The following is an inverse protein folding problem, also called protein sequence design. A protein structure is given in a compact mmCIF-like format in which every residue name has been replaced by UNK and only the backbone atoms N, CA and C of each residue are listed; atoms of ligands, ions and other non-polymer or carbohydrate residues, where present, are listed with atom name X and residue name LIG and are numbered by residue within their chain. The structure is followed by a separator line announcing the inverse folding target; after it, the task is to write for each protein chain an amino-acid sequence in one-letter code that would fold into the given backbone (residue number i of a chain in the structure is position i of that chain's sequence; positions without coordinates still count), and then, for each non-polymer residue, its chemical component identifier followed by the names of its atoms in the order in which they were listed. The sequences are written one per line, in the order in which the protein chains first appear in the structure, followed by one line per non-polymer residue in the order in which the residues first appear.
data_IF_934685118350
#
_entry.id   IF_934685118350
#
_cell.length_a   1.000
_cell.length_b   1.000
_cell.length_c   1.000
_cell.angle_alpha   90.00
_cell.angle_beta   90.00
_cell.angle_gamma   90.00
#
_symmetry.space_group_name_H-M   'P 1'
#
loop_
_entity.id
_entity.type
_entity.pdbx_description
1 polymer ?
#
# COMPACT_ATOMS: atom_id res chain seq x y z
N UNK A 1 -14.01 9.21 -8.19
CA UNK A 1 -13.73 9.09 -7.31
C UNK A 1 -12.60 10.22 -5.86
N UNK A 2 -12.94 10.64 -5.12
CA UNK A 2 -12.00 11.81 -4.35
C UNK A 2 -11.01 10.81 -3.11
N UNK A 3 -10.09 11.34 -3.36
CA UNK A 3 -8.83 10.32 -2.87
C UNK A 3 -8.40 11.37 -1.87
N UNK A 4 -8.50 11.03 -0.58
CA UNK A 4 -7.62 11.11 0.54
C UNK A 4 -5.73 10.98 0.34
N UNK A 5 -4.68 11.51 0.16
CA UNK A 5 -3.68 11.01 0.42
C UNK A 5 -3.04 11.49 2.10
N UNK A 6 -2.68 11.14 2.44
CA UNK A 6 -2.45 11.23 4.15
C UNK A 6 -0.83 12.09 4.03
N UNK A 7 -0.46 12.54 4.72
CA UNK A 7 0.54 13.52 4.79
C UNK A 7 1.27 13.64 6.19
N UNK A 8 2.57 12.60 6.49
CA UNK A 8 3.04 12.85 7.68
C UNK A 8 4.65 13.51 8.04
N UNK A 9 5.06 14.01 8.74
CA UNK A 9 6.59 14.52 8.63
C UNK A 9 7.35 13.65 8.42
N UNK A 10 7.75 13.57 7.44
CA UNK A 10 8.94 12.99 6.68
C UNK A 10 8.51 11.71 5.38
N UNK A 11 7.11 12.39 5.42
CA UNK A 11 6.44 11.43 3.89
C UNK A 11 7.54 12.25 2.46
N UNK A 12 7.55 11.40 1.82
CA UNK A 12 8.08 11.78 -0.15
C UNK A 12 7.28 11.25 -1.29
N UNK A 13 6.76 10.44 -0.94
CA UNK A 13 5.57 9.50 -1.87
C UNK A 13 4.50 10.06 -1.92
N UNK A 14 4.01 10.86 -1.07
CA UNK A 14 2.87 12.03 -0.84
C UNK A 14 2.33 12.62 -2.09
N UNK A 15 2.86 13.26 -2.92
CA UNK A 15 3.14 14.19 -4.23
C UNK A 15 2.88 12.80 -5.36
N UNK A 16 3.50 12.14 -5.70
CA UNK A 16 3.90 10.95 -6.38
C UNK A 16 2.66 10.40 -6.35
N UNK A 17 2.03 9.90 -5.28
CA UNK A 17 0.55 9.29 -4.98
C UNK A 17 -0.68 10.60 -5.11
N UNK A 18 -0.88 11.54 -5.23
CA UNK A 18 -1.30 13.23 -5.57
C UNK A 18 -1.46 12.90 -6.96
N UNK A 19 -0.35 12.70 -7.83
CA UNK A 19 -0.13 12.79 -9.22
C UNK A 19 -0.28 11.60 -10.07
N UNK A 20 -0.10 10.45 -9.20
CA UNK A 20 -0.86 8.97 -10.15
C UNK A 20 -2.04 9.33 -10.07
N UNK A 21 -2.99 9.43 -9.23
CA UNK A 21 -4.30 10.03 -8.62
C UNK A 21 -5.28 10.98 -9.80
N UNK A 22 -4.50 12.25 -9.72
CA UNK A 22 -4.99 13.41 -10.48
C UNK A 22 -4.74 12.93 -12.15
N UNK A 23 -3.32 13.25 -12.20
CA UNK A 23 -2.83 13.58 -13.90
C UNK A 23 -3.04 12.31 -14.55
N UNK A 24 -2.97 10.89 -13.94
CA UNK A 24 -2.53 9.57 -14.63
C UNK A 24 -3.79 8.80 -14.43
N UNK A 25 -4.75 9.06 -13.21
CA UNK A 25 -5.87 7.93 -13.40
C UNK A 25 -7.21 9.31 -13.80
N UNK A 26 -6.61 10.71 -13.68
CA UNK A 26 -7.90 11.68 -13.94
C UNK A 26 -8.67 11.49 -12.68
N UNK A 27 -8.59 11.40 -11.56
CA UNK A 27 -9.04 11.58 -10.51
C UNK A 27 -9.10 12.58 -9.69
N UNK A 28 -10.15 13.22 -8.64
CA UNK A 28 -9.71 14.08 -7.49
C UNK A 28 -8.61 13.53 -6.56
N UNK A 29 -8.07 14.47 -5.76
CA UNK A 29 -7.72 13.98 -4.67
C UNK A 29 -7.31 15.55 -3.39
N UNK A 30 -7.05 15.10 -2.24
CA UNK A 30 -6.78 15.85 -1.29
C UNK A 30 -5.62 15.30 -0.40
N UNK A 31 -4.86 16.72 0.00
CA UNK A 31 -3.39 16.09 0.62
C UNK A 31 -3.93 16.07 1.92
N UNK A 32 -4.13 15.59 3.20
CA UNK A 32 -4.32 15.58 4.48
C UNK A 32 -3.23 15.33 5.15
N UNK A 33 -3.51 16.28 6.24
CA UNK A 33 -2.15 16.57 7.05
C UNK A 33 -2.61 15.65 8.49
N UNK A 34 -1.32 15.05 8.50
CA UNK A 34 -1.22 14.11 10.09
C UNK A 34 -2.47 14.31 11.22
N UNK A 35 -2.20 15.19 11.11
CA UNK A 35 -2.89 16.39 12.58
C UNK A 35 -4.18 16.38 12.31
N UNK A 36 -4.89 16.17 11.35
CA UNK A 36 -6.37 16.00 11.19
C UNK A 36 -6.84 15.11 11.99
N UNK A 37 -8.09 15.60 12.50
CA UNK A 37 -9.38 14.55 13.07
C UNK A 37 -10.15 13.82 11.94
N UNK A 38 -10.27 14.44 10.82
CA UNK A 38 -11.00 13.89 9.93
C UNK A 38 -10.53 13.45 8.62
N UNK A 39 -10.92 13.02 7.79
CA UNK A 39 -10.96 12.78 6.37
C UNK A 39 -12.03 13.44 5.17
N UNK A 40 -12.42 14.57 5.81
CA UNK A 40 -13.58 15.14 5.01
C UNK A 40 -14.41 14.37 4.08
N UNK A 41 -14.68 14.29 2.96
CA UNK A 41 -15.29 13.88 1.87
C UNK A 41 -15.11 13.04 0.94
N UNK A 42 -13.81 12.14 1.22
CA UNK A 42 -13.11 11.03 0.58
C UNK A 42 -14.11 9.84 0.20
N UNK A 43 -13.83 9.25 -1.43
CA UNK A 43 -13.95 7.85 -0.96
C UNK A 43 -13.15 6.82 -0.71
N UNK A 44 -11.93 7.21 -0.97
CA UNK A 44 -10.46 5.87 -0.56
C UNK A 44 -9.58 6.86 0.19
N UNK A 45 -8.79 6.28 0.64
CA UNK A 45 -7.61 6.83 1.37
C UNK A 45 -6.30 6.17 0.98
N UNK A 46 -5.23 7.20 0.87
CA UNK A 46 -3.59 6.26 0.80
C UNK A 46 -3.25 6.68 1.61
N UNK A 47 -2.62 5.90 2.57
CA UNK A 47 -0.88 6.02 3.53
C UNK A 47 0.51 6.07 1.91
N UNK A 48 0.87 6.80 1.94
CA UNK A 48 2.28 7.23 1.07
C UNK A 48 3.53 6.53 1.57
N UNK A 49 4.53 6.03 0.53
CA UNK A 49 5.32 5.86 1.02
C UNK A 49 6.41 7.18 1.90
N UNK A 50 7.86 7.00 2.20
CA UNK A 50 8.29 7.74 2.90
C UNK A 50 9.58 7.15 3.96
N UNK A 51 9.47 8.34 4.99
CA UNK A 51 10.17 7.84 5.91
C UNK A 51 9.62 8.92 7.23
N UNK A 52 8.00 8.49 7.46
CA UNK A 52 7.32 9.03 8.45
C UNK A 52 7.94 9.21 9.74
N UNK A 53 8.03 10.55 10.49
CA UNK A 53 7.94 10.76 12.05
C UNK A 53 10.27 10.10 11.66
N UNK A 54 10.84 10.32 10.80
CA UNK A 54 12.28 9.83 10.06
C UNK A 54 12.51 8.12 10.77
N UNK A 55 11.48 7.23 10.77
CA UNK A 55 11.55 6.06 10.88
C UNK A 55 11.72 5.62 12.28
N UNK A 56 12.02 6.57 13.39
CA UNK A 56 12.19 6.28 14.97
C UNK A 56 11.59 5.55 15.60
N UNK A 57 12.50 4.38 16.37
CA UNK A 57 11.89 3.67 16.51
C UNK A 57 12.04 2.01 15.64
N UNK A 58 11.28 2.19 14.90
CA UNK A 58 11.18 1.01 13.85
C UNK A 58 9.96 2.07 12.65
N UNK A 59 9.76 1.49 11.74
CA UNK A 59 8.75 2.41 10.44
C UNK A 59 7.22 2.45 10.81
N UNK A 60 6.52 3.52 10.62
CA UNK A 60 5.82 3.22 11.23
C UNK A 60 5.01 3.65 12.22
N UNK A 61 5.90 3.33 13.48
CA UNK A 61 5.68 3.14 14.88
C UNK A 61 5.37 4.13 15.38
N UNK A 62 5.45 5.32 15.42
CA UNK A 62 5.25 6.68 15.96
C UNK A 62 3.79 7.40 15.08
N UNK A 63 4.04 7.24 13.50
CA UNK A 63 3.09 7.33 12.82
C UNK A 63 1.59 6.79 13.16
N UNK A 64 1.44 6.07 13.68
CA UNK A 64 -0.14 5.10 13.92
C UNK A 64 -0.84 6.13 15.07
N UNK A 65 0.00 6.61 16.06
CA UNK A 65 -0.78 7.28 16.73
C UNK A 65 -1.13 8.94 16.24
N UNK A 66 -1.08 9.35 15.04
CA UNK A 66 -1.28 10.61 14.43
C UNK A 66 -2.18 10.50 14.61
N UNK A 67 -3.29 11.81 14.93
CA UNK A 67 -4.88 12.27 14.69
C UNK A 67 -5.33 11.48 13.82
N UNK A 68 -4.80 11.66 12.47
CA UNK A 68 -5.69 11.27 11.59
C UNK A 68 -5.88 9.86 11.46
N UNK A 69 -5.38 8.86 12.24
CA UNK A 69 -4.88 7.65 11.72
C UNK A 69 -6.54 6.97 12.98
N UNK A 70 -6.48 7.87 13.94
CA UNK A 70 -7.91 7.45 14.34
C UNK A 70 -9.27 7.45 13.39
N UNK A 71 -9.93 8.58 12.53
CA UNK A 71 -10.15 8.87 11.47
C UNK A 71 -10.09 8.01 10.63
N UNK A 72 -8.24 7.38 9.70
CA UNK A 72 -8.17 6.39 9.19
C UNK A 72 -9.04 4.63 9.60
N UNK A 73 -8.61 4.95 10.70
CA UNK A 73 -9.65 3.06 11.27
C UNK A 73 -10.84 3.55 11.37
N UNK A 74 -11.88 4.31 11.64
CA UNK A 74 -13.20 4.29 11.44
C UNK A 74 -13.24 4.27 10.08
N UNK A 75 -12.70 5.26 9.26
CA UNK A 75 -13.22 4.74 7.60
C UNK A 75 -12.92 3.51 7.35
N UNK A 76 -11.54 2.57 7.68
CA UNK A 76 -11.67 1.26 7.18
C UNK A 76 -12.42 0.42 7.83
N UNK A 77 -13.06 1.13 8.99
CA UNK A 77 -14.02 -0.07 10.07
C UNK A 77 -15.51 0.36 9.10
N UNK A 78 -15.88 0.95 8.55
CA UNK A 78 -17.46 1.35 7.84
C UNK A 78 -17.14 0.80 6.91
N UNK A 79 -15.59 0.46 5.89
CA UNK A 79 -16.00 0.28 4.82
C UNK A 79 -15.47 0.29 3.27
N UNK A 80 -14.84 1.60 4.00
CA UNK A 80 -13.96 2.83 2.90
C UNK A 80 -12.23 1.98 2.60
N UNK A 81 -12.17 2.16 1.25
CA UNK A 81 -11.31 1.74 0.72
C UNK A 81 -9.52 2.27 0.91
N UNK A 82 -8.78 1.45 1.98
CA UNK A 82 -7.71 2.17 1.94
C UNK A 82 -6.52 1.50 1.78
N UNK A 83 -5.60 2.38 0.93
CA UNK A 83 -4.08 1.64 0.76
C UNK A 83 -2.83 2.10 1.17
N UNK A 84 -2.16 1.36 1.55
CA UNK A 84 -0.61 1.54 2.46
C UNK A 84 0.31 1.56 1.40
N UNK A 85 1.44 2.35 0.81
CA UNK A 85 2.63 2.19 0.28
C UNK A 85 3.71 1.84 1.21
N UNK A 86 4.77 0.85 0.92
CA UNK A 86 5.61 1.24 1.45
C UNK A 86 5.71 1.78 2.98
N UNK A 87 6.19 2.87 3.18
CA UNK A 87 5.97 3.51 4.96
C UNK A 87 4.40 3.11 4.83
N UNK A 88 3.43 3.72 4.50
CA UNK A 88 1.97 3.19 4.35
C UNK A 88 1.41 2.08 5.15
N UNK A 89 2.18 1.19 4.03
CA UNK A 89 1.95 -0.60 4.71
C UNK A 89 2.30 -0.70 5.68
N UNK A 90 3.81 -0.18 6.24
CA UNK A 90 4.28 -0.29 7.50
C UNK A 90 3.40 0.34 8.57
N UNK A 91 3.24 1.33 8.56
CA UNK A 91 1.90 2.40 9.35
C UNK A 91 0.96 1.27 9.57
N UNK A 92 0.04 0.63 8.30
CA UNK A 92 -1.05 -0.23 8.67
C UNK A 92 -0.64 -1.49 9.49
N UNK A 93 0.14 -2.03 9.54
CA UNK A 93 0.67 -3.48 10.54
C UNK A 93 1.08 -2.79 11.61
N UNK A 94 1.63 -1.58 12.04
CA UNK A 94 1.69 -1.10 13.34
C UNK A 94 0.29 -0.56 13.82
N UNK A 95 -0.48 -0.34 13.00
CA UNK A 95 -2.02 0.20 13.67
C UNK A 95 -2.74 -1.48 13.92
N UNK A 96 -2.33 -1.92 13.34
CA UNK A 96 -3.26 -3.28 13.74
C UNK A 96 -4.57 -3.54 12.45
N UNK A 97 -4.30 -2.46 11.22
CA UNK A 97 -5.30 -2.92 9.97
C UNK A 97 -4.77 -3.85 9.36
N UNK A 98 -3.12 -4.65 9.27
CA UNK A 98 -3.49 -5.47 8.44
C UNK A 98 -2.09 -6.36 9.32
N UNK A 99 -2.22 -7.78 9.23
CA UNK A 99 -1.96 -8.61 9.77
C UNK A 99 0.17 -8.27 9.15
N UNK A 100 1.03 -9.70 10.39
CA UNK A 100 1.85 -9.63 10.02
C UNK A 100 3.33 -8.19 10.90
N UNK A 101 3.84 -8.32 10.27
CA UNK A 101 5.26 -7.52 10.41
C UNK A 101 6.14 -6.82 9.51
N UNK A 102 6.59 -6.15 8.97
CA UNK A 102 7.63 -5.22 8.04
C UNK A 102 9.20 -5.40 9.12
N UNK A 103 9.93 -6.21 8.43
CA UNK A 103 11.30 -6.36 8.98
C UNK A 103 12.53 -6.13 8.34
N UNK A 104 13.56 -5.83 8.55
CA UNK A 104 14.83 -5.49 7.62
C UNK A 104 15.26 -6.39 6.65
N UNK A 105 15.29 -6.01 5.46
CA UNK A 105 15.72 -6.74 4.27
C UNK A 105 16.57 -7.98 4.82
N UNK A 106 16.48 -9.07 4.03
CA UNK A 106 17.55 -9.98 4.13
C UNK A 106 19.06 -9.15 4.07
N UNK A 107 19.47 -8.72 3.38
CA UNK A 107 20.65 -7.92 2.92
C UNK A 107 21.20 -7.21 3.92
N UNK A 108 20.23 -6.80 5.05
CA UNK A 108 20.61 -5.49 5.73
C UNK A 108 20.72 -4.24 5.13
N UNK A 109 20.57 -3.97 3.52
CA UNK A 109 20.77 -3.01 3.07
C UNK A 109 19.55 -2.45 2.53
N UNK A 110 19.63 -1.16 2.17
CA UNK A 110 18.44 -0.40 1.25
C UNK A 110 18.93 -0.81 0.48
N UNK A 111 17.37 -1.29 -0.44
CA UNK A 111 17.04 -2.05 -1.79
C UNK A 111 16.38 -0.77 -2.58
N UNK A 112 16.70 -0.61 -3.91
CA UNK A 112 15.97 0.52 -4.32
C UNK A 112 16.31 0.28 -5.44
N UNK A 113 15.18 -0.51 -6.42
CA UNK A 113 15.01 -0.91 -7.87
C UNK A 113 13.64 -1.54 -8.22
N UNK A 114 13.26 -1.18 -9.91
CA UNK A 114 12.41 -2.35 -10.37
C UNK A 114 12.61 -3.63 -9.87
N UNK A 115 11.01 -4.14 -9.25
CA UNK A 115 11.04 -5.83 -8.93
C UNK A 115 9.65 -5.85 -10.19
N UNK A 116 9.97 -7.34 -10.94
CA UNK A 116 8.38 -8.17 -11.32
C UNK A 116 7.64 -8.31 -10.30
N UNK A 117 6.71 -8.59 -10.37
CA UNK A 117 5.48 -8.82 -9.26
C UNK A 117 4.47 -9.28 -10.41
N UNK A 118 3.60 -10.30 -9.51
CA UNK A 118 2.42 -10.84 -9.73
C UNK A 118 0.81 -10.72 -9.02
N UNK A 119 -0.18 -10.28 -9.45
CA UNK A 119 -1.44 -10.80 -8.32
C UNK A 119 -1.61 -11.80 -8.12
N UNK A 120 -1.58 -12.00 -6.90
CA UNK A 120 -2.08 -13.62 -6.36
C UNK A 120 -3.45 -13.72 -6.44
N UNK A 121 -4.33 -12.48 -6.31
CA UNK A 121 -5.87 -12.39 -6.19
C UNK A 121 -6.37 -11.57 -6.95
N UNK A 122 -7.45 -11.64 -8.21
CA UNK A 122 -7.77 -11.15 -8.96
C UNK A 122 -9.73 -10.23 -7.91
N UNK A 123 -9.52 -11.38 -6.98
CA UNK A 123 -11.30 -10.90 -6.42
C UNK A 123 -10.83 -10.01 -4.16
N UNK A 124 -10.45 -8.46 -5.59
CA UNK A 124 -10.05 -7.28 -4.42
C UNK A 124 -10.45 -6.36 -5.02
N UNK A 125 -10.82 -5.22 -4.20
CA UNK A 125 -10.89 -3.58 -4.52
C UNK A 125 -9.73 -3.16 -5.60
N UNK A 126 -8.80 -3.84 -5.03
CA UNK A 126 -6.95 -3.48 -5.21
C UNK A 126 -6.38 -4.35 -6.21
N UNK A 127 -7.15 -5.21 -6.48
CA UNK A 127 -6.50 -6.21 -7.85
C UNK A 127 -7.73 -6.42 -8.95
N UNK A 128 -8.98 -6.41 -8.82
CA UNK A 128 -9.71 -6.67 -9.87
C UNK A 128 -9.48 -6.03 -11.45
N UNK A 129 -8.81 -5.19 -11.43
CA UNK A 129 -8.43 -4.99 -12.81
C UNK A 129 -6.66 -5.45 -13.40
N UNK A 130 -6.56 -6.34 -12.56
CA UNK A 130 -5.12 -6.97 -12.72
C UNK A 130 -5.63 -8.06 -13.64
N UNK A 131 -4.77 -8.70 -15.01
CA UNK A 131 -4.52 -9.61 -15.17
C UNK A 131 -3.18 -10.39 -14.49
N UNK A 132 -4.20 -11.78 -13.55
CA UNK A 132 -3.23 -13.00 -13.33
C UNK A 132 -1.96 -13.26 -13.82
N UNK A 133 -1.89 -13.44 -15.14
CA UNK A 133 -1.05 -13.94 -15.94
C UNK A 133 0.39 -13.02 -16.20
N UNK A 134 -0.38 -11.62 -16.26
CA UNK A 134 0.64 -10.37 -16.53
C UNK A 134 1.61 -10.21 -15.20
N UNK A 135 3.21 -9.94 -16.09
CA UNK A 135 3.91 -9.49 -15.10
C UNK A 135 4.02 -8.32 -15.14
N UNK A 136 3.96 -7.12 -13.61
CA UNK A 136 4.07 -5.94 -13.54
C UNK A 136 5.49 -5.62 -13.02
N UNK A 137 6.11 -4.89 -13.66
CA UNK A 137 7.17 -4.27 -13.14
C UNK A 137 6.89 -2.84 -12.32
N UNK A 138 7.14 -2.73 -11.17
CA UNK A 138 6.99 -2.24 -10.04
C UNK A 138 8.28 -1.63 -9.23
N UNK A 139 9.00 -0.47 -8.79
CA UNK A 139 10.06 -0.09 -7.93
C UNK A 139 9.65 -0.27 -6.74
N UNK A 140 10.77 -0.78 -6.21
CA UNK A 140 10.82 -0.86 -4.54
C UNK A 140 12.10 -0.21 -3.93
N UNK A 141 11.67 0.46 -2.78
CA UNK A 141 12.97 1.57 -2.18
C UNK A 141 12.18 1.61 -0.63
N UNK A 142 13.24 0.42 -0.03
CA UNK A 142 12.73 0.22 1.05
C UNK A 142 14.38 -0.21 1.86
N UNK A 143 14.72 -0.31 3.05
CA UNK A 143 15.45 -0.84 4.28
C UNK A 143 14.62 -2.35 5.12
N UNK A 144 13.46 -1.73 5.32
CA UNK A 144 12.56 -2.47 5.83
C UNK A 144 11.68 -3.16 5.48
N UNK A 145 10.94 -3.78 4.20
CA UNK A 145 10.42 -4.39 3.68
C UNK A 145 10.27 -5.90 3.74
N UNK A 146 10.92 -6.49 4.56
CA UNK A 146 10.75 -7.86 4.66
C UNK A 146 9.53 -8.11 4.99
N UNK A 147 8.31 -8.77 4.31
CA UNK A 147 7.16 -9.18 4.89
C UNK A 147 7.77 -10.48 5.92
N UNK A 148 7.19 -10.38 7.09
CA UNK A 148 6.84 -11.82 8.42
C UNK A 148 5.89 -11.86 9.14
N UNK A 149 5.77 -13.23 9.26
CA UNK A 149 4.47 -13.45 9.95
C UNK A 149 4.69 -15.00 10.71
N UNK A 150 3.82 -15.01 11.67
CA UNK A 150 3.82 -16.90 11.87
C UNK A 150 3.37 -17.31 11.08
N UNK A 151 3.75 -18.74 11.06
CA UNK A 151 2.87 -19.85 10.04
C UNK A 151 1.71 -20.07 10.23
N UNK A 152 1.08 -19.37 11.08
CA UNK A 152 -0.60 -19.74 11.35
C UNK A 152 -1.00 -18.17 10.66
N UNK A 153 0.09 -17.30 10.76
CA UNK A 153 -1.12 -16.23 10.03
C UNK A 153 -0.42 -16.20 8.52
N UNK A 154 0.69 -16.91 8.35
CA UNK A 154 0.99 -17.18 6.70
C UNK A 154 -0.50 -18.49 5.86
N UNK A 155 -0.63 -19.12 6.48
CA UNK A 155 -1.77 -20.38 6.13
C UNK A 155 -2.87 -19.37 6.47
N UNK A 156 -3.64 -18.45 7.14
CA UNK A 156 -4.57 -18.11 7.70
C UNK A 156 -4.64 -16.87 6.22
N UNK A 157 -3.51 -15.90 5.28
CA UNK A 157 -4.08 -15.50 4.00
C UNK A 157 -3.86 -16.06 3.13
N UNK A 158 -3.29 -17.46 3.09
CA UNK A 158 -3.16 -18.30 1.69
C UNK A 158 -4.83 -18.82 1.37
N UNK A 159 -5.11 -19.18 2.94
CA UNK A 159 -6.36 -20.01 3.22
C UNK A 159 -7.62 -19.23 2.51
N UNK A 160 -7.30 -18.06 2.97
CA UNK A 160 -8.80 -16.48 3.04
C UNK A 160 -8.17 -15.71 1.76
N UNK A 161 -7.26 -16.38 0.82
CA UNK A 161 -6.93 -15.43 -0.65
C UNK A 161 -6.78 -13.99 -0.27
N UNK A 162 -5.64 -13.76 0.77
CA UNK A 162 -5.52 -12.65 1.16
C UNK A 162 -4.28 -11.85 1.02
N UNK A 163 -3.59 -12.44 0.15
CA UNK A 163 -2.32 -12.31 -0.42
C UNK A 163 -2.51 -11.54 -1.59
N UNK A 164 -2.53 -10.05 -1.61
CA UNK A 164 -2.65 -9.36 -3.22
C UNK A 164 -1.93 -9.73 -3.85
N UNK A 165 -0.59 -8.99 -3.52
CA UNK A 165 0.68 -9.40 -4.95
C UNK A 165 1.85 -10.21 -4.11
N UNK A 166 2.43 -11.40 -5.05
CA UNK A 166 3.59 -11.51 -5.12
C UNK A 166 4.73 -11.82 -6.11
N UNK A 167 6.03 -10.91 -5.46
CA UNK A 167 7.45 -10.89 -6.34
C UNK A 167 7.77 -12.11 -6.54
N UNK A 168 8.33 -11.84 -7.84
CA UNK A 168 8.70 -13.05 -8.90
C UNK A 168 10.39 -13.49 -8.92
N UNK A 169 11.02 -11.97 -8.40
CA UNK A 169 12.21 -11.63 -8.13
C UNK A 169 12.66 -11.36 -6.27
N UNK A 170 11.75 -12.32 -5.51
CA UNK A 170 12.29 -11.73 -3.92
C UNK A 170 13.43 -11.08 -3.40
N UNK A 171 13.67 -9.90 -3.74
CA UNK A 171 15.02 -9.26 -3.50
C UNK A 171 15.17 -9.07 -1.80
N UNK A 172 14.10 -9.14 -0.93
CA UNK A 172 14.05 -7.99 0.46
C UNK A 172 13.62 -9.42 1.16
N UNK A 173 13.70 -10.76 0.74
CA UNK A 173 13.48 -11.94 1.81
C UNK A 173 12.17 -12.05 2.35
N UNK A 174 11.02 -11.37 2.16
CA UNK A 174 9.38 -11.46 2.37
C UNK A 174 9.36 -13.10 2.69
N UNK A 175 8.75 -13.83 3.35
CA UNK A 175 7.83 -14.42 3.22
C UNK A 175 7.31 -14.66 2.68
N UNK A 176 7.14 -16.22 1.64
CA UNK A 176 6.21 -17.03 0.60
C UNK A 176 6.53 -15.51 -0.90
N UNK A 177 7.03 -15.15 -0.72
CA UNK A 177 7.25 -13.93 -1.75
C UNK A 177 6.35 -12.55 -1.57
N UNK A 178 5.44 -12.48 -0.82
CA UNK A 178 4.48 -12.04 -0.50
C UNK A 178 5.33 -10.24 -0.55
N UNK A 179 4.11 -9.42 -1.54
CA UNK A 179 4.65 -8.10 -1.72
C UNK A 179 3.55 -7.05 -1.47
N UNK A 180 2.06 -8.11 -1.06
CA UNK A 180 1.17 -7.10 -0.99
C UNK A 180 0.21 -7.90 0.07
N UNK A 181 -0.78 -7.52 1.38
CA UNK A 181 -1.64 -8.55 1.77
C UNK A 181 -2.76 -7.74 1.97
N UNK A 182 -4.20 -8.13 2.47
CA UNK A 182 -5.39 -7.84 2.49
C UNK A 182 -5.38 -7.85 4.17
N UNK A 183 -6.54 -6.86 4.24
CA UNK A 183 -7.39 -7.18 5.86
C UNK A 183 -8.44 -8.24 5.23
N UNK A 184 -8.79 -8.82 6.52
CA UNK A 184 -9.97 -9.92 5.84
C UNK A 184 -11.66 -9.40 5.32
N UNK A 185 -11.91 -8.31 5.49
CA UNK A 185 -12.88 -7.53 4.81
C UNK A 185 -12.57 -7.38 2.96
N UNK A 186 -11.27 -7.27 3.21
CA UNK A 186 -10.12 -6.78 1.83
C UNK A 186 -10.84 -5.36 1.19
N UNK A 187 -10.74 -4.42 2.34
CA UNK A 187 -10.77 -3.07 1.91
C UNK A 187 -9.85 -2.06 2.45
N UNK A 188 -8.44 -3.31 2.79
CA UNK A 188 -7.52 -2.11 3.52
C UNK A 188 -6.28 -3.32 2.67
N UNK A 189 -5.59 -2.16 1.86
CA UNK A 189 -4.19 -3.19 1.55
C UNK A 189 -3.15 -2.49 1.82
N UNK A 190 -1.62 -3.17 2.06
CA UNK A 190 -0.90 -2.87 2.36
C UNK A 190 0.13 -3.31 1.06
N UNK A 191 1.04 -2.98 0.50
CA UNK A 191 1.98 -3.23 -0.39
C UNK A 191 3.41 -2.47 -0.18
N UNK A 192 4.40 -3.04 -0.33
CA UNK A 192 5.99 -2.69 -0.65
C UNK A 192 6.24 -1.98 -1.55
N UNK A 193 5.90 -2.55 -2.99
CA UNK A 193 6.30 -1.75 -3.97
C UNK A 193 5.58 -0.17 -4.13
N UNK A 194 5.88 0.70 -5.09
CA UNK A 194 5.19 1.63 -5.01
C UNK A 194 4.64 1.87 -6.92
N UNK A 195 3.12 1.56 -6.51
CA UNK A 195 2.33 1.52 -7.53
C UNK A 195 2.17 3.23 -8.33
N UNK A 196 2.36 3.70 -7.55
CA UNK A 196 2.24 5.59 -7.70
C UNK A 196 3.63 6.13 -8.84
N UNK A 197 4.74 5.26 -8.76
CA UNK A 197 5.92 5.32 -8.80
C UNK A 197 6.18 4.62 -10.24
N UNK A 198 4.80 3.07 -10.52
CA UNK A 198 4.78 3.10 -11.90
C UNK A 198 3.54 3.23 -12.66
N UNK A 199 3.03 4.70 -12.51
CA UNK A 199 1.82 5.16 -12.84
C UNK A 199 2.18 5.85 -14.29
N UNK A 200 3.41 6.13 -14.52
CA UNK A 200 3.43 6.77 -16.03
C UNK A 200 4.47 5.52 -16.92
N UNK A 201 4.02 6.10 -18.45
CA UNK A 201 5.16 5.40 -19.19
C UNK A 201 6.24 6.18 -19.02
N UNK A 202 6.12 7.61 -19.01
CA UNK A 202 7.43 8.26 -19.45
C UNK A 202 8.63 8.15 -18.02
N UNK A 203 7.91 7.59 -17.00
CA UNK A 203 8.69 6.97 -15.42
C UNK A 203 9.16 5.56 -15.95
N UNK A 204 9.12 4.81 -17.14
CA UNK A 204 9.73 3.33 -17.16
C UNK A 204 8.12 2.27 -17.15
N UNK A 205 7.02 2.82 -16.82
CA UNK A 205 6.48 1.70 -16.35
C UNK A 205 5.27 2.09 -16.34
N UNK A 206 3.69 2.14 -16.31
CA UNK A 206 2.50 1.77 -16.24
C UNK A 206 1.67 0.87 -15.76
N UNK A 207 2.60 0.08 -14.98
CA UNK A 207 1.99 -0.93 -14.88
C UNK A 207 1.73 -0.97 -12.98
N UNK A 208 1.86 0.07 -12.56
CA UNK A 208 0.98 0.31 -11.05
C UNK A 208 0.04 1.11 -11.43
N UNK A 209 -0.78 1.60 -12.60
CA UNK A 209 -2.07 1.92 -12.41
C UNK A 209 -2.69 0.84 -12.22
N UNK A 210 -2.19 0.00 -12.28
CA UNK A 210 -3.53 -1.31 -12.27
C UNK A 210 -4.13 -1.23 -10.89
N UNK A 211 -3.69 -1.12 -9.93
CA UNK A 211 -4.16 -0.61 -8.57
C UNK A 211 -5.26 0.01 -8.30
N UNK A 212 -4.73 1.84 -9.10
CA UNK A 212 -5.52 2.38 -8.33
C UNK A 212 -6.70 2.85 -10.01
N UNK A 213 -6.68 1.76 -10.65
CA UNK A 213 -7.82 1.16 -11.46
C UNK A 213 -8.74 0.31 -11.24
N UNK A 214 -8.26 -0.91 -10.14
CA UNK A 214 -8.87 -1.69 -9.47
C UNK A 214 -9.86 -0.91 -8.12
N UNK A 215 -9.42 0.10 -7.90
CA UNK A 215 -10.12 1.34 -6.62
C UNK A 215 -11.12 1.46 -7.40
N UNK A 216 -10.77 1.88 -8.54
CA UNK A 216 -11.89 2.85 -9.52
C UNK A 216 -13.00 2.62 -9.81
N UNK A 217 -12.77 1.34 -10.78
CA UNK A 217 -13.74 -0.26 -10.60
C UNK A 217 -14.38 -0.33 -9.22
N UNK A 218 -14.20 -0.68 -8.29
CA UNK A 218 -14.85 -1.25 -6.77
C UNK A 218 -15.81 0.06 -6.57
N UNK A 219 -15.17 1.13 -6.44
CA UNK A 219 -16.08 2.45 -6.08
C UNK A 219 -17.00 2.52 -7.68
N UNK A 220 -17.20 2.12 -8.42
CA UNK A 220 -18.24 2.09 -9.37
C UNK A 220 -19.30 1.36 -9.17
N UNK A 221 -19.16 0.21 -8.32
CA UNK A 221 -20.22 -1.04 -7.80
C UNK A 221 -20.78 -0.67 -6.51
N UNK A 222 -20.53 -0.16 -5.62
CA UNK A 222 -20.67 0.51 -4.67
C UNK A 222 -22.02 1.31 -4.77
#
# INVERSE_FOLDING_TARGET
MKFGVIVFPGSNCDHDAFYAVTANLGQTAELIWHDSTSLGDVDAVILPGGFAYGDYLRCGAIAKFSPVMSAVRKFAGDGGLVLGICNGFQILVEAGLLPGALIRTRGLKFICRELRLRAATTDSPFTNAADPERVLRIPIAHGEGCYFADERTLDELEAEDRVAFRYIDNANGSLRDIAGVLNRERNVMGMMPHPERASDPLMGSADGLVVFQSMLQAGVRA
#
